data_IF_447198291916
#
_entry.id   IF_447198291916
#
_cell.length_a   1.000
_cell.length_b   1.000
_cell.length_c   1.000
_cell.angle_alpha   90.00
_cell.angle_beta   90.00
_cell.angle_gamma   90.00
#
_symmetry.space_group_name_H-M   'P 1'
#
loop_
_entity.id
_entity.type
_entity.pdbx_description
1 polymer ?
#
# COMPACT_ATOMS: atom_id res chain seq x y z
N UNK A 1 8.83 1.98 6.24
CA UNK A 1 8.29 0.78 5.36
C UNK A 1 8.47 1.71 3.69
N UNK A 2 8.28 1.52 2.80
CA UNK A 2 8.67 2.23 1.19
C UNK A 2 7.72 1.43 0.51
N UNK A 3 7.67 2.07 -0.59
CA UNK A 3 5.85 0.88 -1.75
C UNK A 3 7.04 -0.32 -2.27
N UNK A 4 8.11 -0.21 -2.64
CA UNK A 4 9.10 -1.09 -3.72
C UNK A 4 8.79 -2.56 -2.93
N UNK A 5 8.76 -2.61 -0.93
CA UNK A 5 8.63 -3.33 -0.28
C UNK A 5 7.27 -3.99 -0.06
N UNK A 6 6.47 -3.24 -0.06
CA UNK A 6 5.08 -3.01 -0.14
C UNK A 6 4.37 -3.65 -1.50
N UNK A 7 4.85 -3.45 -2.65
CA UNK A 7 4.57 -4.19 -3.61
C UNK A 7 4.97 -5.69 -4.24
N UNK A 8 6.55 -5.54 -3.34
CA UNK A 8 6.76 -7.33 -3.35
C UNK A 8 5.86 -7.84 -2.58
N UNK A 9 5.30 -7.64 -1.39
CA UNK A 9 4.29 -8.36 -0.64
C UNK A 9 3.28 -8.52 -1.05
N UNK A 10 2.65 -7.31 -1.35
CA UNK A 10 1.28 -7.39 -2.99
C UNK A 10 1.08 -8.52 -3.38
N UNK A 11 2.47 -8.73 -4.72
CA UNK A 11 2.58 -9.74 -5.23
C UNK A 11 2.38 -11.02 -4.95
N UNK A 12 2.41 -11.31 -3.35
CA UNK A 12 2.53 -12.71 -2.98
C UNK A 12 0.81 -12.96 -2.54
N UNK A 13 -0.17 -11.98 -2.54
CA UNK A 13 -1.21 -11.98 -2.15
C UNK A 13 -2.45 -12.36 -3.60
N UNK A 14 -3.46 -12.61 -3.31
CA UNK A 14 -4.21 -13.28 -4.58
C UNK A 14 -5.19 -11.87 -4.78
N UNK A 15 -5.60 -11.65 -5.62
CA UNK A 15 -6.99 -10.62 -6.17
C UNK A 15 -7.81 -10.71 -5.27
N UNK A 16 -8.12 -9.48 -4.61
CA UNK A 16 -8.96 -9.15 -3.85
C UNK A 16 -8.66 -9.59 -2.17
N UNK A 17 -7.35 -9.82 -2.05
CA UNK A 17 -6.73 -9.68 -0.51
C UNK A 17 -6.02 -8.36 -0.57
N UNK A 18 -5.98 -8.05 0.92
CA UNK A 18 -5.51 -6.64 1.67
C UNK A 18 -4.38 -6.81 2.13
N UNK A 19 -3.22 -5.61 1.96
CA UNK A 19 -2.13 -5.91 2.55
C UNK A 19 -2.30 -4.50 3.45
N UNK A 20 -1.93 -4.38 4.74
CA UNK A 20 -2.33 -3.74 6.08
C UNK A 20 -0.48 -3.30 6.18
N UNK A 21 -0.17 -1.75 6.13
CA UNK A 21 1.03 -1.46 6.58
C UNK A 21 1.01 -0.14 7.12
N UNK A 22 1.81 -0.25 7.96
CA UNK A 22 1.92 1.23 8.75
C UNK A 22 3.31 1.48 8.22
N UNK A 23 3.08 3.41 8.09
CA UNK A 23 3.90 4.06 7.43
C UNK A 23 4.57 4.55 8.60
N UNK A 24 5.94 5.15 8.69
CA UNK A 24 6.60 6.18 8.86
C UNK A 24 6.19 7.74 8.58
N UNK A 25 5.96 8.44 9.46
CA UNK A 25 5.93 9.50 9.35
C UNK A 25 6.67 10.70 7.82
N UNK A 26 6.16 11.47 7.05
CA UNK A 26 6.90 11.64 6.31
C UNK A 26 6.29 11.36 4.78
N UNK A 27 7.86 11.50 4.30
CA UNK A 27 7.50 11.22 2.55
C UNK A 27 6.60 9.94 2.61
N UNK A 28 7.14 8.50 2.98
CA UNK A 28 6.49 7.46 2.80
C UNK A 28 4.48 7.28 2.77
N UNK A 29 3.77 7.95 3.57
CA UNK A 29 2.70 8.54 3.72
C UNK A 29 2.24 9.21 2.62
N UNK A 30 2.94 9.40 1.59
CA UNK A 30 2.28 10.25 0.16
C UNK A 30 2.62 9.12 -0.92
N UNK A 31 4.03 8.55 -0.84
CA UNK A 31 4.53 8.21 -2.32
C UNK A 31 3.68 6.39 -2.22
N UNK A 32 3.53 5.80 -1.33
CA UNK A 32 2.91 4.51 -0.68
C UNK A 32 1.81 4.21 -1.31
N UNK A 33 0.83 4.95 -0.85
CA UNK A 33 -0.65 5.41 -1.22
C UNK A 33 -0.90 5.56 -2.73
N UNK A 34 0.06 6.94 -3.23
CA UNK A 34 -0.12 7.61 -4.56
C UNK A 34 0.39 5.98 -5.61
N UNK A 35 1.49 5.78 -5.50
CA UNK A 35 1.86 4.64 -6.06
C UNK A 35 0.88 3.50 -6.10
N UNK A 36 0.86 2.62 -5.20
CA UNK A 36 -0.57 1.56 -5.02
C UNK A 36 -1.87 1.73 -6.15
N UNK A 37 -2.12 3.65 -5.92
CA UNK A 37 -3.42 3.74 -6.67
C UNK A 37 -2.78 4.14 -7.98
N UNK A 38 -1.74 3.69 -8.35
CA UNK A 38 -1.37 4.27 -10.22
C UNK A 38 -1.45 2.84 -10.56
N UNK A 39 -0.80 2.11 -9.63
CA UNK A 39 -0.39 -0.04 -10.01
C UNK A 39 -2.02 -0.12 -9.68
N UNK A 40 -3.25 0.79 -10.06
CA UNK A 40 -4.55 0.49 -10.23
C UNK A 40 -5.18 -0.61 -8.89
N UNK A 41 -4.70 -0.40 -7.57
CA UNK A 41 -5.22 -1.07 -6.22
C UNK A 41 -5.90 0.02 -5.94
N UNK A 42 -7.07 -0.77 -4.82
CA UNK A 42 -7.91 0.07 -3.74
C UNK A 42 -7.26 0.52 -2.75
N UNK A 43 -7.18 1.39 -2.40
CA UNK A 43 -6.08 2.00 -1.21
C UNK A 43 -6.71 3.27 -0.01
N UNK A 44 -6.83 2.39 0.52
CA UNK A 44 -7.48 2.98 2.02
C UNK A 44 -6.52 3.52 3.44
N UNK A 45 -6.41 4.70 3.96
CA UNK A 45 -5.35 5.82 4.60
C UNK A 45 -6.30 5.44 5.84
N UNK A 46 -5.81 5.38 6.70
CA UNK A 46 -6.11 5.85 8.77
C UNK A 46 -5.13 6.31 8.98
N UNK A 47 -4.89 7.39 9.53
CA UNK A 47 -3.43 8.21 10.37
C UNK A 47 -2.42 7.90 9.66
N UNK A 48 -1.26 6.90 9.99
CA UNK A 48 -0.02 6.22 9.87
C UNK A 48 -0.25 4.87 8.81
N UNK A 49 -1.53 4.50 8.70
CA UNK A 49 -1.63 3.01 7.96
C UNK A 49 -2.21 3.21 7.02
N UNK A 50 -1.56 1.96 5.86
CA UNK A 50 -2.26 2.38 4.22
C UNK A 50 -2.96 0.59 4.12
N UNK A 51 -3.93 0.75 3.84
CA UNK A 51 -4.84 -0.61 3.50
C UNK A 51 -4.40 -0.64 2.22
N UNK A 52 -4.34 -1.61 1.33
CA UNK A 52 -3.93 -2.48 -0.25
C UNK A 52 -4.63 -3.41 -0.28
N UNK A 53 -5.57 -2.94 -1.19
CA UNK A 53 -6.41 -4.55 -1.40
C UNK A 53 -6.29 -4.17 -3.14
N UNK A 54 -5.53 -5.81 -3.66
CA UNK A 54 -4.82 -5.93 -4.96
C UNK A 54 -6.05 -6.45 -5.76
N UNK A 55 -6.44 -5.75 -6.79
CA UNK A 55 -7.48 -5.66 -8.04
C UNK A 55 -7.06 -6.60 -8.79
#
# INVERSE_FOLDING_TARGET
MNWVRARLALEELAAGERLDVLLDHGEPLRSVPESAREDGHEVTLDGNRVTIVKR
#
